data_IF_174565623459
#
_entry.id   IF_174565623459
#
_cell.length_a   1.000
_cell.length_b   1.000
_cell.length_c   1.000
_cell.angle_alpha   90.00
_cell.angle_beta   90.00
_cell.angle_gamma   90.00
#
_symmetry.space_group_name_H-M   'P 1'
#
loop_
_entity.id
_entity.type
_entity.pdbx_description
1 polymer ?
#
# COMPACT_ATOMS: atom_id res chain seq x y z
N UNK A 1 2.95 9.77 1.72
CA UNK A 1 4.04 8.59 2.22
C UNK A 1 5.41 9.02 1.83
N UNK A 2 6.00 9.21 0.30
CA UNK A 2 7.29 9.50 -0.03
C UNK A 2 7.63 10.76 0.06
N UNK A 3 7.24 11.50 -0.27
CA UNK A 3 7.12 13.04 -0.47
C UNK A 3 7.53 13.48 0.73
N UNK A 4 6.38 13.25 1.59
CA UNK A 4 6.06 13.98 3.38
C UNK A 4 6.72 13.09 4.40
N UNK A 5 6.22 12.02 4.36
CA UNK A 5 6.37 11.46 5.62
C UNK A 5 7.78 10.34 5.82
N UNK A 6 7.80 9.91 4.95
CA UNK A 6 9.45 9.45 4.93
C UNK A 6 10.25 10.51 5.55
N UNK A 7 10.50 11.56 4.73
CA UNK A 7 11.76 12.58 4.90
C UNK A 7 11.25 13.59 5.84
N UNK A 8 10.06 13.26 6.64
CA UNK A 8 9.95 14.23 7.76
C UNK A 8 11.06 13.43 8.93
N UNK A 9 11.51 12.62 9.35
CA UNK A 9 12.31 11.82 10.04
C UNK A 9 14.43 13.01 9.93
N UNK A 10 14.67 13.26 10.62
CA UNK A 10 15.54 13.74 10.82
C UNK A 10 16.93 13.12 10.48
N UNK A 11 16.96 11.68 11.28
CA UNK A 11 18.08 10.75 11.20
C UNK A 11 16.90 9.09 11.16
N UNK A 12 17.27 8.89 10.23
CA UNK A 12 16.84 7.02 9.90
C UNK A 12 17.88 6.38 10.96
N UNK A 13 17.45 6.05 11.57
CA UNK A 13 17.71 5.16 12.57
C UNK A 13 17.51 3.72 11.91
N UNK A 14 18.69 2.75 12.29
CA UNK A 14 18.64 1.33 11.40
C UNK A 14 17.30 0.65 11.25
N UNK A 15 16.25 0.34 12.44
CA UNK A 15 15.18 0.13 12.54
C UNK A 15 14.25 0.57 11.17
N UNK A 16 14.49 2.20 10.98
CA UNK A 16 13.42 2.99 10.01
C UNK A 16 14.07 2.65 8.91
N UNK A 17 14.96 2.14 8.57
CA UNK A 17 15.21 1.62 7.52
C UNK A 17 15.17 0.64 6.92
N UNK A 18 15.21 -0.21 7.55
CA UNK A 18 14.79 -1.75 7.38
C UNK A 18 13.17 -1.77 6.60
N UNK A 19 12.51 -1.19 7.84
CA UNK A 19 10.54 -0.70 7.48
C UNK A 19 10.66 -0.04 6.08
N UNK A 20 11.61 0.95 5.94
CA UNK A 20 11.13 1.14 4.65
C UNK A 20 11.81 0.61 3.30
N UNK A 21 12.59 0.27 3.33
CA UNK A 21 13.25 -0.62 2.35
C UNK A 21 12.14 -2.30 2.39
N UNK A 22 11.98 -2.75 3.35
CA UNK A 22 10.26 -3.64 3.34
C UNK A 22 9.55 -2.97 2.85
N UNK A 23 9.03 -1.94 3.08
CA UNK A 23 7.76 -1.07 2.61
C UNK A 23 7.66 -1.04 1.11
N UNK A 24 8.73 -0.09 0.49
CA UNK A 24 8.96 0.02 -0.77
C UNK A 24 9.04 -1.42 -1.64
N UNK A 25 9.76 -2.46 -1.28
CA UNK A 25 9.84 -3.87 -1.83
C UNK A 25 8.26 -4.54 -2.32
N UNK A 26 7.46 -4.20 -1.10
CA UNK A 26 5.99 -4.04 -0.75
C UNK A 26 5.21 -3.66 -1.62
N UNK A 27 5.45 -2.31 -2.41
CA UNK A 27 4.57 -1.62 -2.82
C UNK A 27 4.99 -2.03 -4.53
N UNK A 28 6.24 -2.12 -4.44
CA UNK A 28 6.70 -2.75 -5.86
C UNK A 28 6.17 -4.17 -6.40
N UNK A 29 5.95 -4.98 -5.58
CA UNK A 29 5.01 -6.25 -5.49
C UNK A 29 3.56 -6.09 -5.57
N UNK A 30 2.76 -5.55 -5.18
CA UNK A 30 1.59 -5.71 -4.85
C UNK A 30 0.97 -4.50 -5.02
N UNK A 31 1.27 -3.04 -5.55
CA UNK A 31 0.62 -2.00 -6.11
C UNK A 31 0.42 -2.10 -7.60
N UNK A 32 -0.36 -1.80 -8.50
CA UNK A 32 -0.48 -1.71 -9.55
C UNK A 32 -0.07 -0.34 -10.00
N UNK A 33 1.38 0.01 -10.09
CA UNK A 33 2.04 1.04 -10.45
C UNK A 33 2.08 1.24 -11.87
N UNK A 34 1.67 2.97 -11.72
CA UNK A 34 1.91 3.69 -12.87
C UNK A 34 4.01 3.70 -13.39
N UNK A 35 4.31 3.48 -14.38
CA UNK A 35 5.57 3.43 -14.96
C UNK A 35 6.47 4.06 -14.47
N UNK A 36 6.11 5.44 -14.54
CA UNK A 36 6.92 6.53 -13.51
C UNK A 36 6.97 6.55 -12.30
N UNK A 37 6.09 5.91 -11.65
CA UNK A 37 6.20 6.06 -10.15
C UNK A 37 6.78 4.71 -9.37
N UNK A 38 6.69 3.34 -10.44
CA UNK A 38 7.22 1.93 -10.10
C UNK A 38 8.92 2.80 -10.54
N UNK A 39 9.07 3.35 -11.39
CA UNK A 39 10.85 3.81 -11.95
C UNK A 39 11.14 4.32 -10.37
N UNK A 40 10.50 5.58 -10.19
CA UNK A 40 11.10 6.08 -8.78
C UNK A 40 11.02 5.14 -7.68
N UNK A 41 10.44 4.22 -7.31
CA UNK A 41 10.11 3.44 -5.84
C UNK A 41 11.48 2.61 -6.09
N UNK A 42 11.79 2.27 -7.19
CA UNK A 42 12.86 1.03 -7.24
C UNK A 42 14.27 1.57 -7.34
N UNK A 43 14.17 3.29 -7.88
CA UNK A 43 15.31 3.95 -7.12
C UNK A 43 15.82 4.07 -5.74
N UNK A 44 14.33 4.80 -5.22
CA UNK A 44 14.50 5.22 -3.91
C UNK A 44 15.05 3.59 -3.03
N UNK A 45 14.46 2.38 -3.60
CA UNK A 45 14.82 1.05 -3.07
C UNK A 45 16.15 0.90 -3.45
N UNK A 46 17.10 1.24 -4.18
CA UNK A 46 18.50 1.19 -4.59
C UNK A 46 19.28 1.91 -3.75
N UNK A 47 18.70 3.24 -3.48
CA UNK A 47 19.23 4.39 -2.69
C UNK A 47 18.99 3.79 -1.26
N UNK A 48 18.33 3.17 -0.56
CA UNK A 48 18.19 2.25 0.61
C UNK A 48 18.91 1.50 0.63
N UNK A 49 19.06 0.31 -0.28
CA UNK A 49 19.98 -1.06 -0.66
C UNK A 49 21.15 -0.23 -0.36
N UNK A 50 21.91 0.93 -0.85
CA UNK A 50 23.77 1.36 -1.09
C UNK A 50 24.09 1.60 0.39
N UNK A 51 23.11 2.41 1.15
CA UNK A 51 23.34 3.15 2.07
C UNK A 51 22.57 2.44 3.56
N UNK A 52 24.06 2.28 4.04
CA UNK A 52 23.45 1.58 5.60
C UNK A 52 22.93 2.59 6.84
N UNK A 53 22.69 3.73 6.26
CA UNK A 53 22.25 5.17 6.98
C UNK A 53 21.85 5.98 5.70
N UNK A 54 21.41 7.23 5.95
CA UNK A 54 21.24 8.47 5.24
C UNK A 54 20.81 9.31 6.12
N UNK A 55 21.11 10.48 6.03
CA UNK A 55 20.06 11.81 6.94
C UNK A 55 19.18 11.96 5.84
N UNK A 56 18.23 12.63 6.25
CA UNK A 56 16.91 13.48 5.42
C UNK A 56 17.44 14.04 4.15
N UNK A 57 18.69 15.12 4.00
CA UNK A 57 18.95 15.78 3.06
C UNK A 57 19.25 14.82 1.29
N UNK A 58 20.34 13.66 1.99
CA UNK A 58 20.13 12.28 0.91
C UNK A 58 19.29 12.24 0.22
N UNK A 59 18.04 11.77 1.06
CA UNK A 59 16.57 11.31 0.59
C UNK A 59 16.31 12.36 -0.34
N UNK A 60 16.08 13.57 0.24
CA UNK A 60 15.26 14.62 -0.45
C UNK A 60 15.73 15.06 -1.91
N UNK A 61 17.08 14.82 -1.60
CA UNK A 61 17.79 15.21 -2.78
C UNK A 61 17.51 14.15 -4.24
N UNK A 62 17.84 13.11 -3.46
CA UNK A 62 16.93 11.97 -4.57
C UNK A 62 16.22 12.03 -5.37
N UNK A 63 15.18 12.29 -4.16
CA UNK A 63 13.67 12.31 -4.50
C UNK A 63 13.77 13.46 -5.58
N UNK A 64 14.28 14.33 -5.32
CA UNK A 64 14.35 16.01 -6.34
C UNK A 64 14.60 15.44 -7.78
N UNK A 65 15.89 14.63 -8.15
CA UNK A 65 16.37 14.42 -9.16
C UNK A 65 15.45 12.97 -9.56
N UNK A 66 14.77 12.65 -8.47
CA UNK A 66 13.84 11.57 -9.53
C UNK A 66 12.32 12.26 -9.82
N UNK A 67 12.16 13.13 -9.09
CA UNK A 67 10.79 14.12 -9.57
C UNK A 67 10.80 14.67 -11.20
N UNK A 68 12.11 15.56 -11.21
CA UNK A 68 12.64 16.27 -12.34
C UNK A 68 12.51 15.20 -13.17
N UNK A 69 13.28 14.07 -13.30
CA UNK A 69 13.62 12.68 -14.04
C UNK A 69 12.61 11.96 -15.12
N UNK A 70 11.42 11.74 -13.77
CA UNK A 70 10.44 10.74 -14.14
C UNK A 70 9.12 11.48 -14.03
N UNK A 71 8.90 12.75 -13.34
CA UNK A 71 7.72 13.26 -12.91
C UNK A 71 6.74 12.22 -12.75
N UNK A 72 6.58 11.24 -11.11
CA UNK A 72 6.13 10.57 -10.94
C UNK A 72 4.52 11.06 -10.92
N UNK A 73 4.58 11.89 -10.13
CA UNK A 73 3.10 12.76 -9.69
C UNK A 73 2.46 13.91 -10.43
N UNK A 74 2.82 13.96 -11.66
CA UNK A 74 1.93 15.23 -12.38
C UNK A 74 0.73 14.99 -12.86
N UNK A 75 0.53 13.26 -13.00
CA UNK A 75 -0.81 13.07 -13.31
C UNK A 75 -1.51 12.71 -12.11
N UNK A 76 -1.35 12.97 -11.00
CA UNK A 76 -2.12 13.32 -9.91
C UNK A 76 -2.89 14.59 -9.65
N UNK A 77 -4.80 13.93 -10.03
CA UNK A 77 -5.10 15.33 -9.67
C UNK A 77 -4.94 16.23 -8.34
N UNK A 78 -4.71 17.37 -8.78
CA UNK A 78 -5.22 18.53 -7.60
C UNK A 78 -5.77 18.27 -6.17
N UNK A 79 -7.05 17.49 -6.53
CA UNK A 79 -7.90 17.17 -5.85
C UNK A 79 -8.10 16.00 -5.37
N UNK A 80 -8.47 15.43 -4.46
CA UNK A 80 -8.60 14.58 -3.52
C UNK A 80 -10.00 13.69 -4.71
N UNK A 81 -10.57 12.38 -4.76
CA UNK A 81 -11.84 11.92 -5.50
C UNK A 81 -12.84 11.38 -4.79
N UNK A 82 -12.52 9.81 -4.28
CA UNK A 82 -12.87 9.32 -3.71
C UNK A 82 -12.92 9.38 -2.41
N UNK A 83 -11.55 9.81 -1.65
CA UNK A 83 -11.18 10.25 -0.79
C UNK A 83 -11.27 12.00 -0.22
N UNK A 84 -12.23 12.81 -1.06
CA UNK A 84 -12.68 14.11 -0.84
C UNK A 84 -13.61 14.00 0.48
N UNK A 85 -13.38 15.08 1.27
CA UNK A 85 -14.11 15.50 2.19
C UNK A 85 -14.78 16.26 1.36
N UNK A 86 -15.67 16.83 2.56
CA UNK A 86 -16.57 17.79 2.65
C UNK A 86 -16.46 19.04 2.80
N UNK A 87 -15.05 18.93 3.81
CA UNK A 87 -14.16 20.55 3.73
C UNK A 87 -12.44 19.81 3.77
N UNK A 88 -11.61 20.44 3.92
CA UNK A 88 -10.47 20.41 3.70
C UNK A 88 -9.39 19.44 4.71
N UNK A 89 -10.16 19.59 5.44
CA UNK A 89 -9.73 19.02 7.43
C UNK A 89 -9.88 17.86 7.56
N UNK A 90 -11.45 17.24 6.14
CA UNK A 90 -11.77 15.99 6.81
C UNK A 90 -11.38 15.06 5.69
N UNK A 91 -11.02 13.59 6.24
CA UNK A 91 -10.76 12.68 4.93
C UNK A 91 -9.32 12.52 4.13
N UNK A 92 -9.00 13.04 3.33
CA UNK A 92 -7.75 12.97 2.48
C UNK A 92 -6.80 11.92 2.34
N UNK A 93 -5.83 12.95 2.99
CA UNK A 93 -4.80 11.63 3.01
C UNK A 93 -4.74 10.49 4.21
N UNK A 94 -5.67 10.70 4.88
CA UNK A 94 -5.45 9.08 6.18
C UNK A 94 -6.67 8.24 5.40
N UNK A 95 -7.54 8.95 4.29
CA UNK A 95 -8.84 7.90 4.07
C UNK A 95 -7.76 7.06 2.57
N UNK A 96 -6.59 7.83 1.60
CA UNK A 96 -6.03 7.44 1.06
C UNK A 96 -4.91 6.18 1.62
N UNK A 97 -4.80 6.82 2.53
CA UNK A 97 -3.39 5.77 3.41
C UNK A 97 -4.53 4.20 3.84
N UNK A 98 -5.83 4.13 3.62
CA UNK A 98 -6.47 2.83 4.74
C UNK A 98 -6.71 2.40 2.96
N UNK A 99 -7.30 3.12 1.66
CA UNK A 99 -7.68 2.56 0.51
C UNK A 99 -6.36 1.82 0.20
N UNK A 100 -4.73 2.63 0.19
CA UNK A 100 -3.74 1.57 -0.03
C UNK A 100 -3.60 0.27 0.55
N UNK A 101 -3.62 0.09 2.03
CA UNK A 101 -3.71 -1.15 2.29
C UNK A 101 -4.32 -1.97 2.24
N UNK A 102 -5.66 -1.47 1.86
CA UNK A 102 -6.70 -2.53 1.69
C UNK A 102 -6.40 -2.67 0.23
N UNK A 103 -5.77 -1.93 -0.16
CA UNK A 103 -5.29 -2.42 -2.08
C UNK A 103 -3.90 -3.18 -2.25
N UNK A 104 -3.43 -3.47 -1.16
CA UNK A 104 -2.06 -4.62 -1.14
C UNK A 104 -2.66 -5.63 -0.41
N UNK A 105 -3.86 -5.23 0.65
CA UNK A 105 -4.04 -7.07 0.99
C UNK A 105 -4.42 -7.73 0.24
N UNK A 106 -5.76 -6.66 -0.80
CA UNK A 106 -6.41 -7.65 -2.18
C UNK A 106 -5.70 -8.40 -3.20
N UNK A 107 -4.04 -7.02 -3.90
CA UNK A 107 -3.45 -7.71 -4.35
C UNK A 107 -2.44 -9.02 -4.03
N UNK A 108 -1.91 -9.08 -2.91
CA UNK A 108 -1.33 -9.88 -2.01
C UNK A 108 -2.11 -11.26 -2.11
N UNK A 109 -3.40 -10.94 -2.08
CA UNK A 109 -4.61 -12.52 -1.83
C UNK A 109 -4.49 -12.73 -3.34
N UNK A 110 -4.60 -12.07 -4.29
CA UNK A 110 -4.75 -12.24 -6.03
C UNK A 110 -3.40 -12.81 -6.51
N UNK A 111 -2.27 -12.50 -5.84
CA UNK A 111 -1.13 -12.31 -6.72
C UNK A 111 -0.28 -13.69 -5.43
N UNK A 112 -0.57 -13.71 -4.57
CA UNK A 112 0.09 -14.85 -3.71
C UNK A 112 0.99 -14.16 -2.82
N UNK A 113 1.40 -14.76 -1.79
CA UNK A 113 2.04 -14.46 -0.78
C UNK A 113 3.17 -15.35 -0.39
N UNK A 114 4.21 -15.42 -1.45
CA UNK A 114 5.29 -16.40 -0.92
C UNK A 114 5.52 -16.54 0.64
N UNK A 115 5.70 -15.55 1.63
CA UNK A 115 5.92 -15.67 2.88
C UNK A 115 5.11 -16.79 3.26
N UNK A 116 3.27 -16.89 3.26
CA UNK A 116 2.13 -17.31 3.73
C UNK A 116 2.41 -18.81 3.00
N UNK A 117 3.62 -19.28 2.63
CA UNK A 117 3.83 -20.36 1.76
C UNK A 117 4.28 -21.60 2.97
N UNK A 118 5.03 -20.76 3.70
CA UNK A 118 5.85 -21.22 5.44
C UNK A 118 5.12 -21.24 6.10
N UNK A 119 4.81 -22.29 7.05
CA UNK A 119 4.03 -22.62 7.93
C UNK A 119 4.50 -21.58 9.35
N UNK A 120 5.87 -20.91 9.10
CA UNK A 120 6.47 -20.65 10.62
C UNK A 120 6.40 -18.53 10.56
N UNK A 121 5.44 -18.48 8.78
CA UNK A 121 6.08 -16.74 8.40
C UNK A 121 4.51 -16.11 8.48
N UNK A 122 4.81 -14.53 8.83
CA UNK A 122 3.49 -13.78 8.78
C UNK A 122 3.52 -13.31 7.34
N UNK A 123 2.19 -12.67 6.92
CA UNK A 123 1.98 -11.97 6.07
C UNK A 123 2.72 -10.53 5.82
N UNK A 124 3.52 -10.49 4.80
CA UNK A 124 4.45 -9.64 3.76
C UNK A 124 3.91 -8.42 3.93
N UNK A 125 2.40 -8.24 3.16
CA UNK A 125 1.56 -7.11 3.83
C UNK A 125 1.57 -6.67 4.85
N UNK A 126 0.94 -7.52 6.15
CA UNK A 126 0.46 -7.06 7.34
C UNK A 126 1.90 -6.69 8.06
N UNK A 127 3.05 -7.15 8.12
CA UNK A 127 4.23 -6.74 8.37
C UNK A 127 4.19 -4.98 7.52
N UNK A 128 4.05 -5.08 6.34
CA UNK A 128 4.62 -4.00 6.06
C UNK A 128 3.99 -2.92 6.58
N UNK A 129 2.45 -3.10 6.41
CA UNK A 129 1.86 -1.61 7.01
C UNK A 129 2.04 -1.39 8.18
N UNK A 130 2.27 -2.93 9.37
CA UNK A 130 2.52 -2.27 10.87
C UNK A 130 3.76 -1.58 10.86
N UNK A 131 5.03 -2.16 10.22
CA UNK A 131 6.41 -1.43 10.11
C UNK A 131 6.15 0.17 9.65
N UNK A 132 5.44 0.24 8.51
CA UNK A 132 5.16 1.95 7.70
C UNK A 132 4.38 2.71 9.03
N UNK A 133 3.52 2.42 9.26
CA UNK A 133 2.18 3.25 10.82
C UNK A 133 3.68 3.29 12.04
N UNK A 134 4.15 2.18 12.20
CA UNK A 134 5.15 2.59 13.45
C UNK A 134 6.11 3.85 13.43
N UNK A 135 6.83 3.64 11.66
CA UNK A 135 7.83 4.23 11.89
C UNK A 135 7.79 5.72 11.04
N UNK A 136 6.47 5.59 10.37
CA UNK A 136 6.41 6.61 9.13
C UNK A 136 5.12 7.21 9.60
N UNK A 137 4.05 6.96 9.56
CA UNK A 137 3.09 7.69 9.25
C UNK A 137 2.37 8.86 10.65
N UNK A 138 2.65 10.15 9.92
CA UNK A 138 2.91 11.19 10.04
C UNK A 138 1.97 11.54 11.98
N UNK A 139 0.81 11.21 11.61
CA UNK A 139 -0.24 11.34 13.18
C UNK A 139 0.25 10.06 14.44
N UNK A 140 0.99 10.74 15.20
CA UNK A 140 1.49 9.46 16.09
C UNK A 140 0.64 8.93 16.99
N UNK A 141 -0.67 9.79 16.95
CA UNK A 141 -1.59 9.33 18.06
C UNK A 141 -2.36 8.27 17.15
N UNK A 142 -2.60 8.74 16.04
CA UNK A 142 -3.51 7.73 15.15
C UNK A 142 -2.92 6.57 15.19
N UNK A 143 -0.99 6.49 14.89
CA UNK A 143 -0.14 5.17 14.78
C UNK A 143 -0.57 4.75 16.55
N UNK A 144 -0.45 5.15 17.16
CA UNK A 144 -0.52 4.32 18.68
C UNK A 144 -1.85 3.70 18.75
N UNK A 145 -2.50 4.18 18.63
CA UNK A 145 -4.27 3.79 18.43
C UNK A 145 -4.08 2.61 17.45
N UNK A 146 -3.53 2.82 16.29
CA UNK A 146 -3.05 1.52 15.18
C UNK A 146 -3.01 0.11 16.20
N UNK A 147 -1.61 0.50 16.81
CA UNK A 147 -0.42 -0.41 17.11
C UNK A 147 -1.78 -0.99 18.07
N UNK A 148 -2.84 -0.38 19.24
CA UNK A 148 -3.40 -1.18 20.07
C UNK A 148 -4.05 -2.08 19.60
N UNK A 149 -5.03 -1.76 18.18
CA UNK A 149 -5.88 -2.55 17.91
C UNK A 149 -5.30 -3.58 17.40
N UNK A 150 -4.20 -3.75 16.42
CA UNK A 150 -3.32 -4.58 15.77
C UNK A 150 -2.75 -5.51 17.43
N UNK A 151 -2.53 -5.45 18.23
CA UNK A 151 -2.12 -5.93 19.60
C UNK A 151 -3.15 -6.63 20.03
N UNK A 152 -4.65 -5.96 19.87
CA UNK A 152 -5.55 -6.56 20.67
C UNK A 152 -6.48 -7.68 19.55
N UNK A 153 -5.50 -7.74 18.51
CA UNK A 153 -6.25 -9.31 17.74
C UNK A 153 -4.89 -10.04 17.90
N UNK A 154 -3.67 -10.01 18.44
CA UNK A 154 -3.16 -10.97 19.04
C UNK A 154 -1.78 -11.50 18.08
N UNK A 155 -2.26 -11.56 16.87
CA UNK A 155 -1.29 -12.22 15.99
C UNK A 155 -1.33 -11.72 14.64
N UNK A 156 -0.69 -11.85 13.72
CA UNK A 156 -0.30 -11.28 12.08
C UNK A 156 -0.91 -12.40 11.36
N UNK A 157 -1.69 -11.98 10.27
CA UNK A 157 -2.29 -13.15 9.37
C UNK A 157 -1.52 -14.10 9.15
N UNK A 158 -1.98 -15.25 8.96
CA UNK A 158 -0.55 -16.57 8.35
C UNK A 158 -1.85 -17.47 6.88
N UNK A 159 -2.39 -16.30 6.33
CA UNK A 159 -3.12 -16.96 5.07
C UNK A 159 -3.59 -15.96 4.49
N UNK A 160 -3.63 -15.99 3.29
CA UNK A 160 -3.88 -15.35 2.33
C UNK A 160 -5.56 -14.09 2.56
N UNK A 161 -6.30 -14.87 3.07
CA UNK A 161 -7.34 -14.23 3.24
C UNK A 161 -7.49 -13.88 4.65
N UNK A 162 -6.88 -13.96 5.56
CA UNK A 162 -6.79 -13.27 6.78
C UNK A 162 -6.10 -12.20 6.41
N UNK A 163 -5.32 -11.67 5.80
CA UNK A 163 -4.66 -10.64 5.18
C UNK A 163 -5.53 -9.37 5.32
N UNK A 164 -6.86 -10.02 4.01
CA UNK A 164 -7.93 -9.41 3.66
C UNK A 164 -8.52 -8.63 4.72
N UNK A 165 -9.06 -9.88 5.83
CA UNK A 165 -10.12 -9.57 7.08
C UNK A 165 -8.94 -9.08 8.31
N UNK A 166 -8.00 -8.87 8.51
CA UNK A 166 -7.01 -7.99 9.53
C UNK A 166 -7.12 -6.61 9.06
N UNK A 167 -6.87 -6.58 7.95
CA UNK A 167 -6.83 -5.01 7.74
C UNK A 167 -8.40 -4.60 8.14
N UNK A 168 -9.16 -4.95 6.93
CA UNK A 168 -10.35 -5.18 7.24
C UNK A 168 -11.12 -4.79 8.76
N UNK A 169 -10.63 -5.41 9.38
CA UNK A 169 -11.38 -5.67 11.25
C UNK A 169 -11.03 -4.43 11.74
N UNK A 170 -9.11 -4.40 11.85
CA UNK A 170 -8.59 -3.08 12.02
C UNK A 170 -9.43 -2.02 11.73
N UNK A 171 -9.66 -1.22 10.54
CA UNK A 171 -10.30 -0.19 9.91
C UNK A 171 -11.62 -0.09 10.35
N UNK A 172 -12.57 -1.14 10.59
CA UNK A 172 -13.42 -1.35 11.63
C UNK A 172 -13.62 -0.89 12.97
N UNK A 173 -12.62 -1.28 13.63
CA UNK A 173 -12.64 -1.03 14.93
C UNK A 173 -12.42 0.63 15.08
N UNK A 174 -11.01 1.30 13.90
CA UNK A 174 -11.39 2.37 13.98
C UNK A 174 -12.27 3.16 13.80
N UNK A 175 -13.72 2.80 12.85
CA UNK A 175 -15.04 3.51 12.63
C UNK A 175 -15.36 3.38 13.78
N UNK A 176 -15.43 2.46 14.53
CA UNK A 176 -16.74 2.44 15.42
C UNK A 176 -15.70 3.33 16.13
N UNK A 177 -14.37 3.19 16.82
CA UNK A 177 -14.08 4.26 17.86
C UNK A 177 -14.14 5.89 17.22
N UNK A 178 -14.22 5.83 16.24
CA UNK A 178 -14.82 7.44 15.86
C UNK A 178 -15.66 8.03 15.50
N UNK A 179 -16.89 6.90 15.26
CA UNK A 179 -18.72 7.69 15.14
C UNK A 179 -18.74 8.33 16.19
N UNK A 180 -19.21 9.55 15.80
CA UNK A 180 -19.71 10.62 16.59
C UNK A 180 -18.52 11.72 17.41
N UNK A 181 -17.10 11.47 16.68
CA UNK A 181 -16.11 12.03 17.18
C UNK A 181 -16.01 13.31 16.40
N UNK A 182 -15.84 14.46 16.91
CA UNK A 182 -15.44 16.01 15.98
C UNK A 182 -14.46 15.39 14.66
N UNK A 183 -13.70 14.76 14.77
CA UNK A 183 -12.94 14.47 13.53
C UNK A 183 -13.30 14.03 12.57
N UNK A 184 -15.27 13.33 12.59
CA UNK A 184 -15.93 12.77 11.74
C UNK A 184 -16.72 14.04 10.67
N UNK A 185 -16.07 13.16 9.30
CA UNK A 185 -17.01 13.83 8.34
C UNK A 185 -18.42 13.66 8.36
N UNK A 186 -19.48 15.36 8.52
CA UNK A 186 -20.73 15.16 8.31
C UNK A 186 -21.54 14.30 7.68
N UNK A 187 -20.56 14.43 6.57
CA UNK A 187 -21.28 13.85 4.91
C UNK A 187 -20.44 12.40 4.50
N UNK A 188 -19.99 11.42 5.45
CA UNK A 188 -18.99 10.28 5.50
C UNK A 188 -19.06 10.15 7.03
N UNK A 189 -20.25 9.51 7.20
CA UNK A 189 -20.27 8.72 8.56
C UNK A 189 -19.47 7.65 8.58
N UNK A 190 -18.96 7.48 9.94
CA UNK A 190 -18.06 6.28 10.44
C UNK A 190 -19.36 5.02 10.57
N UNK A 191 -19.38 3.88 9.94
CA UNK A 191 -20.35 2.80 9.93
C UNK A 191 -19.53 1.78 10.29
N UNK A 192 -19.93 0.40 11.01
CA UNK A 192 -19.14 -0.85 10.01
C UNK A 192 -19.33 -1.35 8.94
N UNK A 193 -18.19 -1.03 8.25
CA UNK A 193 -18.39 -1.06 6.48
C UNK A 193 -17.91 -2.98 6.46
N UNK A 194 -18.32 -2.96 5.03
CA UNK A 194 -19.70 -2.41 4.53
C UNK A 194 -20.79 -2.85 4.80
N UNK A 195 -21.86 -2.10 5.05
CA UNK A 195 -23.76 -1.60 4.77
C UNK A 195 -23.88 -3.00 4.65
N UNK A 196 -25.27 -3.26 5.07
CA UNK A 196 -26.09 -4.54 5.21
C UNK A 196 -26.67 -4.18 3.75
N UNK A 197 -26.56 -2.77 3.61
CA UNK A 197 -26.70 -2.47 1.76
C UNK A 197 -26.30 -2.39 1.16
N UNK A 198 -25.00 -2.20 0.95
CA UNK A 198 -24.00 -2.34 0.39
C UNK A 198 -23.69 -4.03 -0.12
N UNK A 199 -23.25 -4.72 1.15
CA UNK A 199 -23.20 -6.18 0.35
C UNK A 199 -24.49 -7.08 1.17
N UNK A 200 -25.78 -7.09 1.44
CA UNK A 200 -26.51 -8.34 2.06
C UNK A 200 -26.06 -9.26 2.37
N UNK A 201 -25.83 -10.03 1.47
CA UNK A 201 -25.01 -11.57 1.50
C UNK A 201 -23.89 -11.50 2.55
N UNK A 202 -23.66 -10.38 2.99
CA UNK A 202 -22.39 -10.31 4.15
C UNK A 202 -22.88 -10.36 4.97
N UNK A 203 -24.21 -10.20 5.60
CA UNK A 203 -24.72 -10.17 7.26
C UNK A 203 -25.62 -11.49 7.35
N UNK A 204 -25.42 -12.66 6.67
CA UNK A 204 -26.14 -13.58 6.42
C UNK A 204 -26.03 -14.50 8.03
N UNK A 205 -26.99 -15.35 8.40
CA UNK A 205 -27.22 -16.30 10.21
C UNK A 205 -25.76 -17.26 9.53
N UNK A 206 -25.94 -17.76 8.41
CA UNK A 206 -25.02 -18.66 8.19
C UNK A 206 -23.57 -18.62 8.25
N UNK A 207 -23.12 -17.50 9.30
CA UNK A 207 -22.05 -16.62 9.17
C UNK A 207 -21.00 -17.62 9.70
N UNK A 208 -19.86 -17.83 8.87
CA UNK A 208 -18.61 -18.37 9.28
C UNK A 208 -17.27 -17.45 9.99
N UNK A 209 -18.15 -16.42 10.42
CA UNK A 209 -16.79 -15.30 11.27
C UNK A 209 -17.91 -14.37 12.11
N UNK A 210 -17.52 -14.85 13.12
CA UNK A 210 -17.89 -13.74 14.21
C UNK A 210 -16.82 -12.78 14.50
N UNK A 211 -17.61 -11.12 13.73
CA UNK A 211 -16.63 -10.26 14.31
C UNK A 211 -17.32 -8.38 14.40
N UNK A 212 -16.96 -7.83 15.25
CA UNK A 212 -17.49 -6.62 15.55
C UNK A 212 -18.63 -6.48 15.93
N UNK A 213 -19.31 -7.86 16.77
CA UNK A 213 -20.40 -7.57 17.41
C UNK A 213 -21.90 -8.07 16.28
N UNK A 214 -21.01 -8.64 15.08
CA UNK A 214 -22.17 -8.75 13.84
C UNK A 214 -21.12 -10.87 13.68
N UNK A 215 -22.65 -11.65 12.48
CA UNK A 215 -22.03 -12.73 11.90
C UNK A 215 -21.71 -12.58 10.48
N UNK A 216 -21.27 -12.75 9.80
CA UNK A 216 -20.49 -12.50 8.68
C UNK A 216 -20.19 -13.70 7.44
N UNK A 217 -20.61 -13.61 6.52
CA UNK A 217 -20.32 -14.78 5.61
C UNK A 217 -18.80 -14.31 5.19
N UNK A 218 -18.15 -15.38 5.50
CA UNK A 218 -16.52 -14.93 5.37
C UNK A 218 -16.09 -14.73 3.97
N UNK A 219 -16.82 -16.11 3.12
CA UNK A 219 -16.96 -15.98 1.54
C UNK A 219 -17.06 -14.52 0.87
N UNK A 220 -18.71 -13.75 1.52
CA UNK A 220 -19.04 -13.13 0.47
C UNK A 220 -18.53 -11.73 1.09
N UNK A 221 -17.73 -11.69 2.30
CA UNK A 221 -17.17 -10.49 2.60
C UNK A 221 -16.03 -10.12 1.78
N UNK A 222 -15.23 -11.69 1.35
CA UNK A 222 -14.29 -11.39 1.43
C UNK A 222 -14.33 -11.48 -0.59
N UNK A 223 -15.42 -11.77 -0.91
CA UNK A 223 -15.46 -11.89 -2.46
C UNK A 223 -16.15 -9.93 -2.64
N UNK A 224 -16.82 -9.92 -1.71
CA UNK A 224 -17.02 -7.90 -2.05
C UNK A 224 -15.84 -6.95 -1.82
N UNK A 225 -14.89 -7.65 -0.78
CA UNK A 225 -13.55 -6.56 -0.55
C UNK A 225 -12.86 -6.87 -1.66
N UNK A 226 -12.78 -7.52 -2.40
CA UNK A 226 -11.73 -8.45 -3.43
C UNK A 226 -12.06 -7.31 -4.32
N UNK A 227 -13.37 -7.70 -4.55
CA UNK A 227 -14.07 -6.64 -6.24
C UNK A 227 -14.22 -5.07 -5.61
N UNK A 228 -14.05 -4.86 -4.92
CA UNK A 228 -13.41 -2.71 -4.36
C UNK A 228 -12.35 -2.49 -4.63
N UNK A 229 -11.35 -3.50 -4.28
CA UNK A 229 -9.89 -3.09 -4.35
C UNK A 229 -9.41 -4.26 -5.47
N UNK A 230 -9.53 -4.85 -6.39
CA UNK A 230 -8.59 -5.01 -7.06
C UNK A 230 -8.39 -4.43 -8.52
N UNK A 231 -6.98 -4.46 -8.84
CA UNK A 231 -6.68 -3.64 -9.83
C UNK A 231 -7.47 -2.81 -10.82
N UNK A 232 -8.29 -4.04 -11.52
CA UNK A 232 -9.86 -3.64 -12.44
C UNK A 232 -10.70 -2.70 -11.99
N UNK A 233 -10.66 -2.09 -10.75
CA UNK A 233 -11.86 -1.27 -9.79
C UNK A 233 -11.07 -0.54 -9.98
N UNK A 234 -9.43 0.01 -10.09
CA UNK A 234 -9.03 1.20 -10.37
C UNK A 234 -9.57 2.01 -11.37
N UNK A 235 -10.17 3.04 -11.04
CA UNK A 235 -10.49 3.80 -12.12
C UNK A 235 -9.53 4.83 -12.27
N UNK A 236 -8.29 4.38 -13.42
CA UNK A 236 -7.41 5.32 -13.77
C UNK A 236 -7.64 6.64 -15.00
N UNK A 237 -8.51 7.79 -14.31
CA UNK A 237 -9.07 8.66 -14.89
C UNK A 237 -8.27 8.65 -16.69
N UNK A 238 -8.57 9.10 -17.71
CA UNK A 238 -7.89 8.67 -18.53
C UNK A 238 -7.62 9.55 -18.86
N UNK A 239 -5.89 9.60 -18.60
CA UNK A 239 -4.64 10.10 -18.87
C UNK A 239 -4.87 10.28 -20.31
N UNK A 240 -5.65 11.68 -20.72
CA UNK A 240 -5.43 12.56 -21.66
C UNK A 240 -4.20 11.74 -22.47
N UNK A 241 -4.32 10.80 -23.80
CA UNK A 241 -2.71 10.39 -24.79
C UNK A 241 -1.79 11.71 -25.14
N UNK A 242 -1.26 11.88 -23.71
CA UNK A 242 0.73 12.72 -24.48
C UNK A 242 0.96 12.12 -25.39
N UNK A 243 1.35 11.62 -26.52
CA UNK A 243 2.11 11.24 -27.45
C UNK A 243 2.96 10.28 -26.51
N UNK A 244 3.60 9.40 -26.88
CA UNK A 244 4.78 8.16 -26.09
C UNK A 244 5.87 9.07 -27.20
N UNK A 245 6.71 10.12 -26.20
CA UNK A 245 8.31 9.82 -26.55
C UNK A 245 8.60 8.16 -26.90
N UNK A 246 9.14 7.98 -28.17
CA UNK A 246 9.44 6.80 -28.18
C UNK A 246 11.05 5.76 -27.07
N UNK A 247 10.53 5.55 -25.83
CA UNK A 247 11.12 4.57 -25.40
C UNK A 247 11.77 3.29 -25.95
N UNK A 248 12.61 3.08 -25.14
CA UNK A 248 13.78 2.13 -25.88
C UNK A 248 13.23 0.53 -25.45
N UNK A 249 12.53 -0.16 -26.78
CA UNK A 249 11.95 -1.30 -26.76
C UNK A 249 12.25 -2.38 -25.59
N UNK A 250 13.97 -2.23 -25.46
CA UNK A 250 14.74 -3.52 -24.53
C UNK A 250 14.28 -2.97 -23.29
N UNK A 251 14.02 -1.61 -22.52
CA UNK A 251 13.52 -0.89 -21.12
C UNK A 251 12.03 -1.36 -20.61
N UNK A 252 11.22 -1.44 -21.59
CA UNK A 252 9.85 -1.76 -21.48
C UNK A 252 9.94 -2.92 -21.24
N UNK A 253 10.66 -4.13 -21.85
CA UNK A 253 10.44 -5.80 -21.05
C UNK A 253 11.21 -6.13 -20.75
N UNK A 254 12.03 -5.05 -20.29
CA UNK A 254 12.39 -5.59 -18.38
C UNK A 254 11.59 -5.35 -16.77
N UNK A 255 11.05 -4.50 -17.62
CA UNK A 255 9.87 -4.09 -16.56
C UNK A 255 8.64 -4.84 -16.46
N UNK A 256 8.19 -5.40 -18.13
CA UNK A 256 7.36 -5.91 -18.20
C UNK A 256 7.68 -7.50 -17.83
N UNK A 257 8.68 -7.77 -17.74
CA UNK A 257 8.90 -9.27 -17.48
C UNK A 257 9.09 -8.91 -15.73
N UNK A 258 9.17 -7.86 -15.07
CA UNK A 258 9.08 -7.61 -14.06
C UNK A 258 7.61 -8.03 -13.08
N UNK A 259 6.92 -7.16 -14.23
CA UNK A 259 4.98 -7.11 -13.65
C UNK A 259 4.62 -8.53 -13.80
N UNK A 260 4.70 -8.79 -14.87
CA UNK A 260 4.33 -10.50 -15.06
C UNK A 260 5.05 -11.70 -14.43
N UNK A 261 6.04 -11.21 -13.50
CA UNK A 261 6.29 -12.58 -12.47
C UNK A 261 7.60 -13.34 -13.23
N UNK A 262 7.08 -12.86 -14.13
CA UNK A 262 8.57 -13.91 -14.79
C UNK A 262 9.94 -13.73 -15.06
N UNK A 263 10.23 -13.79 -13.75
CA UNK A 263 11.58 -13.29 -13.22
C UNK A 263 12.05 -14.74 -12.99
N UNK A 264 13.05 -15.19 -13.92
CA UNK A 264 13.96 -16.37 -14.00
C UNK A 264 14.85 -16.38 -12.43
N UNK A 265 15.85 -16.92 -12.47
CA UNK A 265 16.76 -16.62 -11.36
C UNK A 265 17.90 -15.91 -10.79
N UNK A 266 18.00 -15.54 -9.49
CA UNK A 266 18.46 -14.02 -9.08
C UNK A 266 19.66 -13.88 -9.21
N UNK A 267 20.43 -15.20 -9.86
CA UNK A 267 21.46 -14.65 -10.68
C UNK A 267 21.21 -14.02 -12.14
N UNK A 268 20.01 -14.63 -12.85
CA UNK A 268 20.12 -13.54 -13.82
C UNK A 268 19.13 -12.26 -14.32
N UNK A 269 18.58 -12.35 -12.78
CA UNK A 269 18.05 -10.96 -12.43
C UNK A 269 19.10 -9.77 -12.48
N UNK A 270 20.20 -10.04 -11.46
CA UNK A 270 21.34 -9.34 -11.29
C UNK A 270 22.34 -9.12 -12.49
N UNK A 271 22.23 -10.45 -13.97
CA UNK A 271 23.68 -9.97 -14.72
C UNK A 271 21.96 -9.42 -15.74
N UNK A 272 21.21 -9.45 -16.23
CA UNK A 272 20.27 -8.29 -16.16
C UNK A 272 20.29 -6.43 -15.96
N UNK A 273 20.22 -6.48 -15.05
CA UNK A 273 20.31 -5.27 -14.27
C UNK A 273 21.87 -4.51 -14.43
N UNK A 274 22.93 -5.49 -14.18
CA UNK A 274 24.32 -4.97 -14.50
C UNK A 274 24.44 -4.90 -15.95
N UNK A 275 24.01 -5.01 -16.77
CA UNK A 275 24.36 -5.11 -18.68
C UNK A 275 23.60 -3.89 -18.63
N UNK A 276 22.12 -3.67 -17.66
CA UNK A 276 21.15 -2.49 -18.52
C UNK A 276 22.55 -1.12 -17.59
N UNK A 277 23.17 -1.21 -16.26
CA UNK A 277 23.69 -0.08 -15.86
C UNK A 277 24.99 0.12 -16.74
N UNK A 278 25.59 -0.84 -17.70
CA UNK A 278 26.93 -0.82 -18.11
C UNK A 278 26.37 0.11 -19.62
N UNK A 279 25.09 0.13 -19.79
CA UNK A 279 24.98 1.19 -21.18
C UNK A 279 24.92 2.66 -20.75
N UNK A 280 25.08 3.30 -19.95
CA UNK A 280 24.91 4.42 -19.41
C UNK A 280 26.35 4.87 -18.69
N UNK A 281 27.54 4.33 -18.39
CA UNK A 281 28.72 4.37 -18.09
C UNK A 281 29.83 4.56 -19.17
#
# INVERSE_FOLDING_TARGET
MLTVEVPMYSKMKEGRYASLRFFLTTLIKYLPLRIEILRTILELRNLVDEQSSFNKTVYQNKLNELNEKYDPFSRTPSEWKGCKGSSPYFRGYPCGVWTLFHVLSVSSFIHGDPMLMSEVSSSTVAMAILEYVKNFFSCRHCAKNFMKKVDSIGHLPSNPTDVILWIWKIHNMANEKLRGDPTEDPKHLKIIWPSETNCPKCRSSEGSLEALGYDWSKKELIDYITNVYKEESINRLSATLVPKEQGNDDEDKLVTDILDGNLGSKEAIIKRLRKYCSKFA
#
